data_IF_385657782319
#
_entry.id   IF_385657782319
#
_cell.length_a   1.000
_cell.length_b   1.000
_cell.length_c   1.000
_cell.angle_alpha   90.00
_cell.angle_beta   90.00
_cell.angle_gamma   90.00
#
_symmetry.space_group_name_H-M   'P 1'
#
loop_
_entity.id
_entity.type
_entity.pdbx_description
1 polymer ?
#
# COMPACT_ATOMS: atom_id res chain seq x y z
N UNK A 1 -3.73 6.11 0.33
CA UNK A 1 -2.00 6.08 0.99
C UNK A 1 -1.25 5.02 0.72
N UNK A 2 -0.09 4.83 0.35
CA UNK A 2 0.99 3.56 0.28
C UNK A 2 2.12 4.53 1.42
N UNK A 3 2.27 3.67 2.44
CA UNK A 3 2.63 3.78 3.97
C UNK A 3 4.02 2.40 4.17
N UNK A 4 5.25 2.63 3.39
CA UNK A 4 6.07 1.87 4.28
C UNK A 4 6.46 2.17 5.17
N UNK A 5 6.43 3.76 5.75
CA UNK A 5 7.21 4.15 6.90
C UNK A 5 6.31 2.92 8.38
N UNK A 6 5.23 3.26 8.50
CA UNK A 6 4.56 3.03 9.62
C UNK A 6 5.26 4.34 10.89
N UNK A 7 4.99 4.00 11.91
CA UNK A 7 5.06 4.59 13.01
C UNK A 7 4.33 5.89 13.56
N UNK A 8 5.02 6.87 13.48
CA UNK A 8 4.23 8.23 14.05
C UNK A 8 3.96 9.13 13.04
N UNK A 9 3.87 8.81 11.44
CA UNK A 9 4.01 9.19 10.72
C UNK A 9 2.41 8.67 10.09
N UNK A 10 2.03 7.37 10.26
CA UNK A 10 1.02 7.05 10.16
C UNK A 10 -0.57 7.09 10.64
N UNK A 11 -0.68 8.12 11.69
CA UNK A 11 -2.29 8.93 12.03
C UNK A 11 -2.18 10.00 11.76
N UNK A 12 -0.93 10.53 11.35
CA UNK A 12 -1.46 12.32 10.53
C UNK A 12 -1.83 11.87 9.28
N UNK A 13 -1.25 10.93 8.52
CA UNK A 13 -1.40 10.38 7.13
C UNK A 13 -3.00 10.15 6.55
N UNK A 14 -3.71 8.87 8.32
CA UNK A 14 -4.93 8.86 8.18
C UNK A 14 -5.79 9.74 8.61
N UNK A 15 -5.67 10.70 9.17
CA UNK A 15 -6.08 11.65 8.96
C UNK A 15 -6.54 12.88 8.22
N UNK A 16 -5.70 13.04 7.20
CA UNK A 16 -5.26 13.58 5.77
C UNK A 16 -6.29 12.61 4.79
N UNK A 17 -6.53 11.43 4.76
CA UNK A 17 -7.27 10.45 4.30
C UNK A 17 -8.61 11.43 3.97
N UNK A 18 -9.05 11.30 2.35
CA UNK A 18 -10.13 11.72 1.59
C UNK A 18 -11.08 10.21 2.48
N UNK A 19 -12.99 10.70 1.70
CA UNK A 19 -14.07 10.23 2.25
C UNK A 19 -13.57 8.71 1.63
N UNK A 20 -13.76 7.40 1.99
CA UNK A 20 -13.43 6.03 1.21
C UNK A 20 -12.04 5.85 1.13
N UNK A 21 -11.49 6.64 1.35
CA UNK A 21 -9.60 6.06 0.80
C UNK A 21 -9.31 5.01 1.71
N UNK A 22 -8.03 4.47 0.93
CA UNK A 22 -7.41 2.93 1.29
C UNK A 22 -6.37 3.60 1.91
N UNK A 23 -5.70 3.13 3.02
CA UNK A 23 -4.22 3.03 3.52
C UNK A 23 -3.41 1.77 3.71
N UNK A 24 -2.45 1.70 2.51
CA UNK A 24 -2.01 0.59 2.45
C UNK A 24 -1.01 0.09 3.27
N UNK A 25 -0.89 -0.97 3.82
CA UNK A 25 -0.06 -1.25 4.80
C UNK A 25 1.13 -1.51 4.38
N UNK A 26 2.47 -1.14 3.85
CA UNK A 26 3.27 -1.76 3.39
C UNK A 26 4.25 -2.42 4.31
N UNK A 27 4.79 -1.92 5.10
CA UNK A 27 5.93 -1.72 5.77
C UNK A 27 6.04 -0.70 7.42
N UNK A 28 7.45 -1.05 8.06
CA UNK A 28 7.27 -0.51 9.22
C UNK A 28 8.43 0.22 9.32
N UNK A 29 9.76 1.07 8.30
CA UNK A 29 10.81 1.67 7.91
C UNK A 29 11.14 2.19 9.70
N UNK A 30 9.74 3.33 10.23
CA UNK A 30 10.43 3.73 11.26
C UNK A 30 10.61 2.69 12.38
N UNK A 31 10.07 1.58 12.46
CA UNK A 31 11.03 0.45 13.11
C UNK A 31 9.68 0.08 14.59
N UNK A 32 8.54 1.17 14.37
CA UNK A 32 7.53 0.56 15.13
C UNK A 32 6.03 -0.15 14.07
N UNK A 33 5.18 -0.62 14.96
CA UNK A 33 4.13 -1.01 14.89
C UNK A 33 3.04 0.33 14.98
N UNK A 34 2.09 0.88 14.07
CA UNK A 34 1.41 2.31 14.63
C UNK A 34 0.18 1.60 15.25
N UNK A 35 -0.07 1.97 16.28
CA UNK A 35 -1.50 2.36 17.18
C UNK A 35 -2.42 3.20 16.81
N UNK A 36 -3.55 2.76 16.07
CA UNK A 36 -4.31 3.65 15.41
C UNK A 36 -5.58 3.81 15.66
N UNK A 37 -5.62 5.11 16.12
CA UNK A 37 -7.48 5.43 16.74
C UNK A 37 -8.36 5.05 15.80
N UNK A 38 -8.90 3.79 15.22
CA UNK A 38 -9.86 3.54 14.93
C UNK A 38 -11.54 3.67 14.46
N UNK A 39 -11.42 5.02 15.47
CA UNK A 39 -12.74 6.48 14.70
C UNK A 39 -11.72 6.88 13.59
N UNK A 40 -11.12 6.76 13.36
CA UNK A 40 -10.84 7.76 11.65
C UNK A 40 -11.14 6.60 10.41
N UNK A 41 -11.59 5.85 10.77
CA UNK A 41 -11.79 4.36 9.55
C UNK A 41 -13.22 4.99 9.45
N UNK A 42 -14.04 4.95 11.05
CA UNK A 42 -15.36 5.35 10.57
C UNK A 42 -15.87 6.15 10.46
N UNK A 43 -15.24 7.56 10.84
CA UNK A 43 -15.87 8.84 10.46
C UNK A 43 -15.07 8.86 8.80
N UNK A 44 -13.92 8.31 8.25
CA UNK A 44 -13.97 8.79 6.96
C UNK A 44 -14.19 8.06 6.15
N UNK A 45 -15.28 6.62 6.49
CA UNK A 45 -15.61 5.62 5.58
C UNK A 45 -14.32 4.68 4.76
N UNK A 46 -13.22 4.50 5.40
CA UNK A 46 -11.83 4.25 4.96
C UNK A 46 -11.38 2.90 5.27
N UNK A 47 -10.46 2.24 4.57
CA UNK A 47 -10.24 0.82 4.88
C UNK A 47 -8.52 1.30 4.73
N UNK A 48 -7.97 0.36 5.94
CA UNK A 48 -6.81 -0.47 6.03
C UNK A 48 -6.32 -1.36 5.59
N UNK A 49 -5.74 -1.86 4.11
CA UNK A 49 -5.15 -3.01 3.47
C UNK A 49 -3.74 -3.01 3.71
N UNK A 50 -3.47 -4.54 4.38
CA UNK A 50 -2.52 -5.54 3.72
C UNK A 50 -1.60 -5.74 2.68
N UNK A 51 -0.30 -5.11 2.56
CA UNK A 51 0.24 -5.38 1.31
C UNK A 51 1.09 -6.16 1.56
N UNK A 52 1.12 -7.96 1.64
CA UNK A 52 2.59 -8.56 1.79
C UNK A 52 2.78 -9.28 0.23
N UNK A 53 3.50 -8.45 -0.92
CA UNK A 53 3.88 -9.03 -1.86
C UNK A 53 4.34 -10.16 -1.87
N UNK A 54 5.40 -10.59 -1.33
CA UNK A 54 6.33 -11.91 -1.01
C UNK A 54 5.29 -13.08 -0.64
N UNK A 55 4.36 -12.97 0.04
CA UNK A 55 2.84 -13.69 0.38
C UNK A 55 2.37 -13.95 -0.78
N UNK A 56 1.90 -13.17 -1.37
CA UNK A 56 0.55 -13.07 -2.21
C UNK A 56 1.55 -13.37 -3.93
N UNK A 57 2.74 -13.43 -3.97
CA UNK A 57 3.24 -13.94 -4.80
C UNK A 57 3.43 -15.60 -4.97
N UNK A 58 3.93 -15.84 -3.60
CA UNK A 58 3.83 -17.22 -3.43
C UNK A 58 1.86 -18.06 -3.29
N UNK A 59 1.25 -17.24 -3.21
CA UNK A 59 -0.36 -17.97 -2.60
C UNK A 59 -0.89 -18.13 -3.99
N UNK A 60 -0.75 -16.60 -4.66
CA UNK A 60 -1.58 -15.92 -6.35
C UNK A 60 -0.56 -15.89 -7.34
N UNK A 61 0.23 -17.16 -7.44
CA UNK A 61 1.24 -16.82 -8.80
C UNK A 61 0.43 -15.96 -10.24
N UNK A 62 -0.42 -17.14 -10.60
CA UNK A 62 -1.11 -16.32 -11.34
C UNK A 62 -1.62 -14.94 -11.73
N UNK A 63 -2.14 -14.62 -10.62
CA UNK A 63 -2.48 -12.82 -10.03
C UNK A 63 -0.95 -11.97 -10.26
N UNK A 64 -0.20 -12.51 -9.19
CA UNK A 64 1.39 -11.82 -9.77
C UNK A 64 1.95 -12.14 -11.22
N UNK A 65 1.65 -13.30 -11.83
CA UNK A 65 2.33 -13.39 -13.24
C UNK A 65 1.35 -11.94 -14.18
N UNK A 66 -0.04 -11.77 -14.03
CA UNK A 66 -0.52 -11.26 -14.80
C UNK A 66 -0.34 -9.85 -14.21
N UNK A 67 0.08 -9.31 -12.89
CA UNK A 67 0.63 -8.47 -12.75
C UNK A 67 2.22 -7.47 -13.39
N UNK A 68 2.59 -8.83 -12.87
CA UNK A 68 4.02 -8.65 -13.43
C UNK A 68 4.26 -8.45 -15.08
N UNK A 69 2.91 -8.92 -16.06
CA UNK A 69 3.29 -8.64 -17.46
C UNK A 69 2.59 -7.41 -17.83
N UNK A 70 1.57 -6.78 -16.94
CA UNK A 70 0.70 -5.41 -17.09
C UNK A 70 2.13 -4.49 -17.10
N UNK A 71 3.19 -4.65 -15.76
CA UNK A 71 3.89 -3.69 -15.76
C UNK A 71 5.37 -3.61 -16.16
N UNK A 72 5.32 -4.78 -17.03
CA UNK A 72 6.35 -5.57 -18.28
C UNK A 72 5.97 -4.40 -19.05
N UNK A 73 4.69 -4.42 -19.62
CA UNK A 73 3.88 -3.89 -20.83
C UNK A 73 4.33 -2.53 -21.14
N UNK A 74 3.82 -1.96 -19.69
CA UNK A 74 4.29 -0.53 -19.61
C UNK A 74 5.62 -0.16 -19.28
N UNK A 75 6.32 -0.75 -19.27
CA UNK A 75 7.77 -0.44 -19.64
C UNK A 75 8.85 -0.26 -20.91
N UNK A 76 8.10 -1.54 -21.37
CA UNK A 76 8.39 -1.84 -23.17
C UNK A 76 7.38 -0.80 -23.91
N UNK A 77 6.54 0.37 -23.25
CA UNK A 77 5.49 1.25 -23.98
C UNK A 77 6.67 2.28 -23.57
N UNK A 78 7.16 2.82 -23.02
CA UNK A 78 7.52 3.73 -21.92
C UNK A 78 7.06 4.83 -21.28
N UNK A 79 6.03 4.13 -20.59
CA UNK A 79 5.16 4.96 -19.71
C UNK A 79 5.68 4.50 -17.94
N UNK A 80 6.57 3.57 -18.33
CA UNK A 80 7.26 3.53 -16.80
C UNK A 80 8.93 3.63 -17.29
N UNK A 81 9.39 4.76 -16.65
CA UNK A 81 10.75 4.64 -16.41
C UNK A 81 11.42 3.98 -15.16
N UNK A 82 12.08 2.75 -15.42
CA UNK A 82 12.51 2.12 -13.97
C UNK A 82 13.65 3.51 -13.55
N UNK A 83 13.76 3.83 -12.32
CA UNK A 83 14.58 4.37 -11.00
C UNK A 83 15.92 3.43 -10.84
N UNK A 84 17.53 3.65 -11.69
CA UNK A 84 18.15 2.59 -11.13
C UNK A 84 18.40 1.43 -12.76
#
# INVERSE_FOLDING_TARGET
IYDPVGGPYTEPALRSIAWRGRHLVIGFAAGEIPKLPWNLMLLKGASVVGVFWGEFAKREPKANVAAMREMLGWMAEGKLKPLV
#
